data_IF_838044790030
#
_entry.id   IF_838044790030
#
_cell.length_a   1.000
_cell.length_b   1.000
_cell.length_c   1.000
_cell.angle_alpha   90.00
_cell.angle_beta   90.00
_cell.angle_gamma   90.00
#
_symmetry.space_group_name_H-M   'P 1'
#
loop_
_entity.id
_entity.type
_entity.pdbx_description
1 polymer ?
#
# COMPACT_ATOMS: atom_id res chain seq x y z
N UNK A 1 7.16 -20.33 -32.10
CA UNK A 1 5.56 -20.97 -30.96
C UNK A 1 5.34 -21.11 -29.94
N UNK A 2 6.02 -22.35 -29.74
CA UNK A 2 6.00 -23.01 -28.24
C UNK A 2 7.61 -22.14 -27.18
N UNK A 3 8.47 -22.64 -27.58
CA UNK A 3 9.80 -21.37 -27.19
C UNK A 3 9.04 -20.16 -26.46
N UNK A 4 8.43 -19.31 -27.99
CA UNK A 4 8.38 -18.06 -27.85
C UNK A 4 7.32 -17.48 -26.69
N UNK A 5 6.39 -18.45 -26.53
CA UNK A 5 4.97 -18.75 -25.66
C UNK A 5 5.95 -18.60 -23.90
N UNK A 6 6.51 -19.63 -24.25
CA UNK A 6 7.08 -19.91 -22.52
C UNK A 6 8.22 -18.66 -22.16
N UNK A 7 8.91 -17.68 -23.15
CA UNK A 7 9.53 -16.91 -23.00
C UNK A 7 8.40 -16.22 -23.05
N UNK A 8 7.29 -15.13 -23.31
CA UNK A 8 6.56 -14.73 -22.71
C UNK A 8 5.75 -14.53 -21.90
N UNK A 9 5.23 -16.10 -21.59
CA UNK A 9 5.13 -16.01 -19.95
C UNK A 9 5.83 -15.61 -18.73
N UNK A 10 7.24 -16.54 -19.16
CA UNK A 10 8.14 -16.01 -17.58
C UNK A 10 8.72 -14.44 -17.73
N UNK A 11 8.41 -13.50 -18.73
CA UNK A 11 8.62 -12.12 -19.33
C UNK A 11 7.36 -11.56 -18.40
N UNK A 12 6.38 -12.44 -18.20
CA UNK A 12 5.28 -11.42 -18.08
C UNK A 12 4.88 -11.70 -16.52
N UNK A 13 5.10 -13.09 -16.39
CA UNK A 13 5.07 -13.60 -14.79
C UNK A 13 6.31 -12.77 -14.11
N UNK A 14 7.67 -12.50 -14.56
CA UNK A 14 8.84 -11.57 -14.02
C UNK A 14 8.44 -10.11 -13.44
N UNK A 15 7.70 -9.42 -14.59
CA UNK A 15 7.12 -8.07 -14.71
C UNK A 15 6.12 -8.35 -13.81
N UNK A 16 5.21 -8.75 -13.43
CA UNK A 16 4.28 -8.86 -12.46
C UNK A 16 5.02 -8.68 -10.91
N UNK A 17 5.59 -9.83 -10.83
CA UNK A 17 6.38 -9.91 -9.79
C UNK A 17 7.33 -8.72 -9.70
N UNK A 18 8.14 -8.54 -10.20
CA UNK A 18 8.75 -6.91 -9.97
C UNK A 18 7.76 -5.79 -9.72
N UNK A 19 6.42 -5.88 -10.27
CA UNK A 19 5.50 -4.57 -10.47
C UNK A 19 4.89 -4.88 -8.63
N UNK A 20 4.83 -5.93 -8.54
CA UNK A 20 4.17 -6.47 -6.72
C UNK A 20 5.08 -6.47 -5.61
N UNK A 21 6.15 -6.24 -5.82
CA UNK A 21 7.37 -5.93 -5.18
C UNK A 21 7.41 -4.28 -4.93
N UNK A 22 7.35 -3.69 -5.94
CA UNK A 22 7.55 -3.08 -5.95
C UNK A 22 6.51 -1.90 -5.02
N UNK A 23 5.18 -2.30 -5.71
CA UNK A 23 4.00 -1.64 -4.95
C UNK A 23 4.20 -1.72 -3.76
N UNK A 24 4.58 -3.00 -3.12
CA UNK A 24 4.39 -3.09 -1.47
C UNK A 24 5.04 -1.89 -1.03
N UNK A 25 6.43 -2.12 -1.47
CA UNK A 25 7.44 -0.78 -0.91
C UNK A 25 7.10 0.11 -1.23
N UNK A 26 6.59 0.58 -1.98
CA UNK A 26 5.94 2.46 -2.13
C UNK A 26 4.81 2.41 -1.31
N UNK A 27 3.87 1.12 -1.33
CA UNK A 27 2.37 1.52 -0.16
C UNK A 27 3.25 1.89 1.28
N UNK A 28 3.82 0.88 2.04
CA UNK A 28 4.55 0.79 3.08
C UNK A 28 5.38 2.11 3.32
N UNK A 29 6.64 2.94 1.82
CA UNK A 29 7.04 3.73 2.29
C UNK A 29 6.11 5.14 2.55
N UNK A 30 4.53 4.78 1.39
CA UNK A 30 3.78 6.42 1.81
C UNK A 30 2.91 5.97 3.12
N UNK A 31 2.92 5.17 3.42
CA UNK A 31 2.08 4.82 4.92
C UNK A 31 3.14 5.52 6.02
N UNK A 32 4.14 5.34 6.13
CA UNK A 32 4.75 5.68 6.90
C UNK A 32 5.44 7.56 6.87
N UNK A 33 5.18 7.89 5.18
CA UNK A 33 5.31 9.19 4.64
C UNK A 33 3.96 10.23 5.53
N UNK A 34 2.59 9.14 5.16
CA UNK A 34 1.81 10.07 5.66
C UNK A 34 1.81 10.23 7.12
N UNK A 35 2.17 8.86 7.84
CA UNK A 35 1.83 9.10 9.36
C UNK A 35 3.19 10.31 10.10
N UNK A 36 3.94 10.33 9.31
CA UNK A 36 4.92 11.59 9.44
C UNK A 36 4.58 12.72 9.28
N UNK A 37 3.97 13.02 8.04
CA UNK A 37 3.60 13.92 7.32
C UNK A 37 2.29 14.80 8.35
N UNK A 38 1.51 14.08 8.47
CA UNK A 38 -0.02 14.27 9.26
C UNK A 38 0.05 14.36 10.39
N UNK A 39 0.85 13.67 11.06
CA UNK A 39 0.61 13.29 12.42
C UNK A 39 1.99 13.55 13.10
N UNK A 40 2.51 14.73 12.96
CA UNK A 40 4.10 14.95 13.68
C UNK A 40 4.00 15.23 15.06
N UNK A 41 2.89 15.80 15.40
CA UNK A 41 2.92 15.75 17.09
C UNK A 41 1.46 15.04 17.87
N UNK A 42 1.07 14.12 16.92
CA UNK A 42 -0.46 13.39 17.27
C UNK A 42 0.01 11.34 17.72
N UNK A 43 0.29 10.91 18.55
CA UNK A 43 0.18 9.28 18.22
C UNK A 43 -0.74 9.01 18.35
N UNK A 44 -1.49 8.76 17.07
CA UNK A 44 -2.61 7.97 16.53
C UNK A 44 -2.77 6.85 17.31
N UNK A 45 -2.25 5.87 17.54
CA UNK A 45 -1.95 4.54 18.67
C UNK A 45 -1.95 4.78 19.87
N UNK A 46 -1.51 5.74 20.41
CA UNK A 46 -1.99 6.32 22.03
C UNK A 46 -3.61 7.01 21.78
N UNK A 47 -3.81 7.79 20.75
CA UNK A 47 -5.67 8.19 21.26
C UNK A 47 -6.10 7.49 20.42
N UNK A 48 -6.43 5.94 20.23
CA UNK A 48 -7.20 5.13 19.70
C UNK A 48 -7.01 4.42 20.47
N UNK A 49 -5.74 3.93 21.84
CA UNK A 49 -5.89 2.97 22.49
C UNK A 49 -6.51 4.12 23.93
N UNK A 50 -6.36 5.13 23.71
CA UNK A 50 -7.34 5.74 24.73
C UNK A 50 -8.89 6.29 24.34
N UNK A 51 -9.43 5.59 23.40
CA UNK A 51 -10.86 5.38 22.84
C UNK A 51 -10.91 7.03 22.45
N UNK A 52 -10.13 7.52 21.72
CA UNK A 52 -10.57 8.67 20.36
C UNK A 52 -11.22 7.70 19.20
N UNK A 53 -12.71 8.14 19.42
CA UNK A 53 -13.07 7.86 17.86
C UNK A 53 -12.58 8.58 16.44
N UNK A 54 -12.41 9.73 16.80
CA UNK A 54 -12.33 10.74 15.36
C UNK A 54 -10.96 10.33 15.22
N UNK A 55 -9.73 9.78 15.83
CA UNK A 55 -8.51 9.58 15.78
C UNK A 55 -8.56 7.93 14.82
N UNK A 56 -9.16 6.94 15.43
CA UNK A 56 -9.86 5.42 15.09
C UNK A 56 -10.18 6.17 13.56
N UNK A 57 -11.38 6.97 13.35
CA UNK A 57 -12.22 7.09 12.00
C UNK A 57 -11.15 7.56 10.87
N UNK A 58 -9.86 8.25 11.52
CA UNK A 58 -8.90 8.87 10.38
C UNK A 58 -8.09 8.17 10.17
N UNK A 59 -7.41 7.24 10.70
CA UNK A 59 -6.83 6.27 10.55
C UNK A 59 -7.04 5.22 9.06
N UNK A 60 -8.60 4.59 9.79
CA UNK A 60 -9.75 3.99 8.86
C UNK A 60 -9.45 4.46 7.67
N UNK A 61 -9.53 5.70 7.37
CA UNK A 61 -9.54 6.48 5.72
C UNK A 61 -8.66 6.39 5.23
N UNK A 62 -7.61 6.19 5.89
CA UNK A 62 -6.19 6.54 5.63
C UNK A 62 -6.07 5.19 4.64
N UNK A 63 -5.97 4.22 5.70
CA UNK A 63 -6.27 2.81 5.06
C UNK A 63 -6.98 2.33 3.82
N UNK A 64 -7.66 3.29 3.95
CA UNK A 64 -8.95 2.74 2.46
C UNK A 64 -8.58 3.17 1.84
N UNK A 65 -7.78 4.77 1.53
CA UNK A 65 -7.50 5.52 0.35
C UNK A 65 -6.11 4.62 -0.13
N UNK A 66 -5.25 3.87 0.74
CA UNK A 66 -4.49 2.99 0.13
C UNK A 66 -4.59 1.17 -0.08
N UNK A 67 -5.83 1.20 0.27
CA UNK A 67 -6.37 0.09 -0.20
C UNK A 67 -6.78 0.22 -1.55
N UNK A 68 -7.63 1.04 -2.22
CA UNK A 68 -8.23 1.47 -3.33
C UNK A 68 -7.01 1.91 -4.50
N UNK A 69 -5.66 2.60 -3.88
CA UNK A 69 -4.39 2.93 -4.93
C UNK A 69 -3.76 1.77 -5.24
N UNK A 70 -3.62 1.00 -4.32
CA UNK A 70 -3.06 -0.81 -4.51
C UNK A 70 -4.01 -1.37 -5.04
N UNK A 71 -5.32 -1.43 -4.67
CA UNK A 71 -6.21 -2.10 -5.94
C UNK A 71 -5.99 -1.73 -7.05
N UNK A 72 -6.46 -0.52 -7.51
CA UNK A 72 -5.74 0.11 -8.78
C UNK A 72 -4.31 -0.28 -9.54
N UNK A 73 -3.89 -0.62 -8.47
CA UNK A 73 -2.38 -1.01 -9.11
C UNK A 73 -2.30 -2.40 -9.68
N UNK A 74 -2.85 -3.47 -9.17
CA UNK A 74 -3.30 -4.69 -9.84
C UNK A 74 -4.17 -4.82 -10.94
N UNK A 75 -3.73 -4.72 -12.02
CA UNK A 75 -4.24 -4.37 -13.22
C UNK A 75 -3.34 -5.34 -14.36
#
# INVERSE_FOLDING_TARGET
METEFLNATYVTLGLNLLFTLVTLIVSVTLLIGIDRLLLKEINLQQEIKNGNVAASIFASSIMLFIAIIVGMGIH
#
